data_IF_519673577204
#
_entry.id   IF_519673577204
#
_cell.length_a   1.000
_cell.length_b   1.000
_cell.length_c   1.000
_cell.angle_alpha   90.00
_cell.angle_beta   90.00
_cell.angle_gamma   90.00
#
_symmetry.space_group_name_H-M   'P 1'
#
loop_
_entity.id
_entity.type
_entity.pdbx_description
1 polymer ?
#
# COMPACT_ATOMS: atom_id res chain seq x y z
N UNK A 1 -20.76 -6.03 15.82
CA UNK A 1 -22.34 -6.51 15.66
C UNK A 1 -23.03 -5.52 14.46
N UNK A 2 -23.57 -4.63 15.25
CA UNK A 2 -24.10 -3.17 14.21
C UNK A 2 -23.68 -3.59 12.55
N UNK A 3 -22.55 -3.51 12.21
CA UNK A 3 -22.10 -3.60 10.64
C UNK A 3 -22.71 -5.30 9.94
N UNK A 4 -23.14 -6.23 10.97
CA UNK A 4 -23.56 -7.42 10.48
C UNK A 4 -24.93 -7.97 10.32
N UNK A 5 -25.53 -6.54 10.99
CA UNK A 5 -27.01 -6.40 11.17
C UNK A 5 -28.06 -5.94 9.67
N UNK A 6 -26.81 -4.45 9.99
CA UNK A 6 -27.13 -3.66 8.38
C UNK A 6 -27.10 -4.25 7.09
N UNK A 7 -25.75 -5.31 7.01
CA UNK A 7 -25.73 -6.62 6.08
C UNK A 7 -26.95 -7.70 5.40
N UNK A 8 -27.15 -8.10 6.79
CA UNK A 8 -28.39 -8.67 6.70
C UNK A 8 -29.63 -8.56 5.95
N UNK A 9 -29.81 -7.24 6.94
CA UNK A 9 -30.85 -6.55 6.55
C UNK A 9 -30.80 -6.33 4.66
N UNK A 10 -30.30 -5.44 4.80
CA UNK A 10 -29.72 -5.18 3.30
C UNK A 10 -30.17 -6.28 2.20
N UNK A 11 -29.48 -7.17 2.94
CA UNK A 11 -29.23 -8.33 1.82
C UNK A 11 -31.01 -9.20 1.66
N UNK A 12 -31.50 -9.04 2.61
CA UNK A 12 -33.30 -9.31 3.07
C UNK A 12 -33.85 -8.50 2.19
N UNK A 13 -33.62 -7.14 2.73
CA UNK A 13 -35.07 -5.84 1.41
C UNK A 13 -34.21 -6.21 0.18
N UNK A 14 -33.21 -6.58 -0.17
CA UNK A 14 -33.17 -6.84 -2.00
C UNK A 14 -33.78 -8.08 -2.50
N UNK A 15 -33.49 -9.13 -1.38
CA UNK A 15 -34.29 -10.51 -1.87
C UNK A 15 -35.91 -10.10 -2.09
N UNK A 16 -36.42 -9.21 -1.59
CA UNK A 16 -37.58 -8.85 -1.36
C UNK A 16 -37.93 -7.99 -2.28
N UNK A 17 -36.87 -7.25 -2.83
CA UNK A 17 -37.43 -6.65 -3.81
C UNK A 17 -37.11 -6.73 -5.13
N UNK A 18 -36.64 -8.12 -5.65
CA UNK A 18 -36.15 -8.83 -6.84
C UNK A 18 -37.04 -9.51 -7.01
N UNK A 19 -38.14 -10.29 -5.97
CA UNK A 19 -39.22 -11.04 -5.82
C UNK A 19 -40.64 -10.07 -6.38
N UNK A 20 -40.11 -9.22 -5.96
CA UNK A 20 -41.33 -8.15 -6.17
C UNK A 20 -40.75 -7.17 -7.82
N UNK A 21 -40.22 -7.38 -8.30
CA UNK A 21 -39.88 -6.66 -9.19
C UNK A 21 -39.92 -7.58 -10.72
N UNK A 22 -40.18 -8.68 -10.62
CA UNK A 22 -40.81 -9.42 -11.96
C UNK A 22 -42.13 -9.30 -11.95
N UNK A 23 -43.17 -9.67 -10.88
CA UNK A 23 -44.62 -9.35 -11.31
C UNK A 23 -45.05 -7.84 -11.52
N UNK A 24 -43.68 -6.74 -11.13
CA UNK A 24 -44.33 -5.58 -11.47
C UNK A 24 -43.89 -4.91 -12.78
N UNK A 25 -42.65 -5.62 -13.55
CA UNK A 25 -42.36 -5.42 -15.02
C UNK A 25 -43.82 -5.91 -16.37
N UNK A 26 -44.17 -7.22 -15.70
CA UNK A 26 -45.69 -8.02 -16.40
C UNK A 26 -46.86 -7.21 -16.37
N UNK A 27 -46.93 -6.42 -15.13
CA UNK A 27 -48.32 -5.46 -15.00
C UNK A 27 -47.82 -3.80 -15.68
N UNK A 28 -46.72 -3.70 -15.50
CA UNK A 28 -46.10 -2.40 -16.58
C UNK A 28 -46.64 -2.42 -17.87
N UNK A 29 -46.30 -3.67 -18.31
CA UNK A 29 -46.11 -4.43 -19.99
C UNK A 29 -47.60 -4.47 -19.78
N UNK A 30 -48.42 -5.01 -19.82
CA UNK A 30 -49.83 -5.00 -19.90
C UNK A 30 -50.36 -4.32 -19.83
N UNK A 31 -50.07 -2.65 -19.08
CA UNK A 31 -50.58 -1.60 -19.24
C UNK A 31 -50.19 -1.12 -20.69
N UNK A 32 -49.67 -0.66 -21.22
CA UNK A 32 -48.47 -0.61 -22.71
C UNK A 32 -49.59 -1.41 -23.96
N UNK A 33 -49.68 -2.80 -23.26
CA UNK A 33 -50.39 -3.45 -24.45
C UNK A 33 -51.75 -3.46 -24.43
N UNK A 34 -52.59 -2.75 -23.57
CA UNK A 34 -53.97 -2.44 -23.21
C UNK A 34 -54.32 -1.24 -24.03
N UNK A 35 -53.33 -0.65 -24.73
CA UNK A 35 -54.10 0.82 -25.01
C UNK A 35 -54.83 0.18 -26.82
N UNK A 36 -55.91 0.45 -26.64
CA UNK A 36 -56.74 -0.13 -28.26
C UNK A 36 -56.17 1.25 -29.22
N UNK A 37 -54.92 0.77 -30.17
CA UNK A 37 -55.04 1.63 -31.18
C UNK A 37 -55.23 1.52 -32.18
N UNK A 38 -56.15 0.63 -32.91
CA UNK A 38 -57.06 0.18 -33.74
C UNK A 38 -58.57 0.74 -33.78
N UNK A 39 -58.67 0.94 -32.49
CA UNK A 39 -60.61 1.57 -31.93
C UNK A 39 -60.58 2.74 -32.37
N UNK A 40 -61.89 3.43 -33.11
CA UNK A 40 -62.35 4.49 -33.42
C UNK A 40 -62.67 5.39 -32.13
N UNK A 41 -63.13 4.36 -30.80
CA UNK A 41 -63.75 5.23 -29.91
C UNK A 41 -63.55 6.04 -29.35
N UNK A 42 -61.82 6.28 -29.61
CA UNK A 42 -60.67 7.40 -28.49
C UNK A 42 -60.10 8.19 -29.38
N UNK A 43 -60.17 9.58 -29.00
CA UNK A 43 -59.67 10.31 -29.59
C UNK A 43 -58.14 10.51 -29.74
N UNK A 44 -57.67 10.56 -31.17
CA UNK A 44 -56.22 10.45 -31.03
C UNK A 44 -55.38 11.09 -30.13
N UNK A 45 -55.91 12.43 -29.56
CA UNK A 45 -54.71 12.51 -28.49
C UNK A 45 -54.84 12.14 -27.46
N UNK A 46 -55.76 11.62 -26.83
CA UNK A 46 -55.78 10.68 -25.77
C UNK A 46 -55.39 9.53 -25.13
N UNK A 47 -55.26 8.96 -26.52
CA UNK A 47 -54.32 7.64 -26.57
C UNK A 47 -53.06 8.17 -26.44
N UNK A 48 -52.27 9.37 -27.27
CA UNK A 48 -51.27 9.80 -26.45
C UNK A 48 -50.68 10.19 -25.11
N UNK A 49 -51.87 10.93 -24.94
CA UNK A 49 -51.77 11.10 -23.39
C UNK A 49 -51.59 9.95 -22.55
N UNK A 50 -52.40 8.60 -22.76
CA UNK A 50 -52.06 7.43 -22.24
C UNK A 50 -50.87 6.99 -22.32
N UNK A 51 -50.43 6.58 -23.61
CA UNK A 51 -49.13 6.26 -23.82
C UNK A 51 -48.35 7.11 -23.02
N UNK A 52 -47.76 7.99 -23.20
CA UNK A 52 -46.75 8.95 -22.28
C UNK A 52 -47.03 8.69 -21.07
N UNK A 53 -47.86 8.73 -19.95
CA UNK A 53 -48.59 8.54 -18.87
C UNK A 53 -47.67 7.23 -18.25
N UNK A 54 -47.98 5.88 -19.37
CA UNK A 54 -47.32 4.86 -18.51
C UNK A 54 -46.11 4.98 -19.12
N UNK A 55 -45.48 5.60 -20.08
CA UNK A 55 -44.08 5.74 -20.57
C UNK A 55 -42.78 6.07 -19.33
N UNK A 56 -44.09 7.48 -18.67
CA UNK A 56 -43.13 8.26 -17.60
C UNK A 56 -43.58 6.84 -16.16
N UNK A 57 -44.25 6.41 -15.89
CA UNK A 57 -44.18 5.54 -14.86
C UNK A 57 -43.09 4.19 -15.37
N UNK A 58 -43.08 3.68 -16.32
CA UNK A 58 -41.73 3.27 -16.70
C UNK A 58 -40.51 3.61 -16.74
N UNK A 59 -40.44 4.65 -16.82
CA UNK A 59 -39.37 5.51 -16.94
C UNK A 59 -38.64 5.91 -15.36
N UNK A 60 -39.57 6.46 -14.46
CA UNK A 60 -39.13 6.58 -12.93
C UNK A 60 -38.61 5.16 -12.57
N UNK A 61 -39.29 3.85 -13.12
CA UNK A 61 -39.01 3.14 -12.61
C UNK A 61 -37.91 2.33 -12.86
N UNK A 62 -37.41 2.40 -14.59
CA UNK A 62 -35.97 2.32 -14.26
C UNK A 62 -34.81 3.08 -13.80
N UNK A 63 -35.30 4.75 -13.61
CA UNK A 63 -34.42 5.34 -12.44
C UNK A 63 -34.15 4.90 -11.25
N UNK A 64 -35.15 4.46 -10.62
CA UNK A 64 -34.99 3.27 -9.37
C UNK A 64 -34.29 2.26 -9.33
N UNK A 65 -34.30 1.45 -10.11
CA UNK A 65 -33.57 0.40 -10.20
C UNK A 65 -32.00 0.63 -10.71
N UNK A 66 -31.68 1.45 -11.72
CA UNK A 66 -30.27 2.23 -11.94
C UNK A 66 -29.60 2.44 -10.01
N UNK A 67 -30.51 3.27 -9.38
CA UNK A 67 -29.81 3.48 -8.05
C UNK A 67 -29.85 2.20 -6.99
N UNK A 68 -30.40 1.65 -7.24
CA UNK A 68 -30.81 0.46 -6.53
C UNK A 68 -29.37 -0.52 -6.77
N UNK A 69 -28.77 -0.67 -8.08
CA UNK A 69 -28.03 -1.54 -8.48
C UNK A 69 -26.62 -0.76 -8.24
N UNK A 70 -26.31 0.67 -8.15
CA UNK A 70 -25.27 1.39 -7.88
C UNK A 70 -25.17 1.27 -6.41
N UNK A 71 -25.78 1.70 -5.33
CA UNK A 71 -25.67 1.36 -4.04
C UNK A 71 -25.26 0.01 -4.01
N UNK A 72 -25.60 -1.41 -4.32
CA UNK A 72 -24.99 -2.53 -4.30
C UNK A 72 -24.23 -2.64 -4.74
N UNK A 73 -23.69 -2.22 -6.21
CA UNK A 73 -21.92 -2.37 -6.62
C UNK A 73 -21.02 -1.98 -5.42
N UNK A 74 -21.50 -0.19 -4.92
CA UNK A 74 -20.57 0.06 -3.93
C UNK A 74 -20.88 -0.88 -2.36
N UNK A 75 -21.78 -1.33 -2.00
CA UNK A 75 -22.06 -2.05 -1.06
C UNK A 75 -21.05 -3.21 -0.73
N UNK A 76 -21.06 -4.21 -1.94
CA UNK A 76 -19.98 -5.01 -2.71
C UNK A 76 -18.52 -4.85 -2.35
N UNK A 77 -18.07 -3.77 -3.10
CA UNK A 77 -17.02 -3.11 -2.36
C UNK A 77 -16.71 -2.99 -1.40
N UNK A 78 -17.47 -2.02 -0.49
CA UNK A 78 -16.97 -2.32 1.04
C UNK A 78 -16.73 -3.42 1.44
N UNK A 79 -17.64 -4.65 1.45
CA UNK A 79 -17.91 -5.94 2.05
C UNK A 79 -16.48 -6.90 1.25
N UNK A 80 -15.92 -6.68 0.33
CA UNK A 80 -14.27 -7.08 -0.42
C UNK A 80 -13.45 -6.38 0.98
N UNK A 81 -13.63 -4.73 0.94
CA UNK A 81 -12.82 -4.32 1.86
C UNK A 81 -12.75 -4.70 2.95
N UNK A 82 -13.87 -4.77 3.54
CA UNK A 82 -13.92 -5.74 5.21
C UNK A 82 -13.11 -7.19 5.14
N UNK A 83 -13.30 -7.47 4.04
CA UNK A 83 -13.10 -9.35 3.92
C UNK A 83 -11.25 -9.33 3.85
N UNK A 84 -10.67 -8.35 3.20
CA UNK A 84 -9.31 -7.62 3.09
C UNK A 84 -8.50 -7.54 4.68
N UNK A 85 -9.71 -6.76 5.19
CA UNK A 85 -9.51 -6.34 6.64
C UNK A 85 -9.21 -7.75 7.68
N UNK A 86 -10.28 -8.29 7.46
CA UNK A 86 -10.51 -9.57 8.22
C UNK A 86 -9.27 -10.75 8.03
N UNK A 87 -8.62 -10.96 6.62
CA UNK A 87 -7.72 -11.95 6.39
C UNK A 87 -6.43 -11.31 7.10
N UNK A 88 -6.23 -10.59 8.22
CA UNK A 88 -5.10 -10.48 9.05
C UNK A 88 -4.58 -11.43 10.27
N UNK A 89 -5.73 -12.91 10.08
CA UNK A 89 -5.11 -13.53 10.51
C UNK A 89 -3.78 -14.57 10.54
N UNK A 90 -3.41 -14.49 8.93
CA UNK A 90 -2.10 -14.86 8.41
C UNK A 90 -1.11 -13.94 8.82
N UNK A 91 0.08 -14.28 9.43
CA UNK A 91 1.37 -13.41 9.42
C UNK A 91 1.71 -13.07 8.83
N UNK A 92 1.70 -12.88 7.41
CA UNK A 92 2.44 -12.61 6.02
C UNK A 92 1.31 -11.11 5.81
N UNK A 93 0.33 -11.74 6.36
CA UNK A 93 -0.95 -10.49 5.99
C UNK A 93 -0.59 -9.56 7.10
N UNK A 94 -0.57 -10.10 7.79
CA UNK A 94 -0.64 -9.10 9.49
C UNK A 94 0.98 -7.85 8.82
N UNK A 95 1.82 -7.73 8.28
CA UNK A 95 2.95 -7.29 8.30
C UNK A 95 2.68 -6.04 7.24
N UNK A 96 2.23 -7.17 5.87
CA UNK A 96 1.07 -5.92 4.94
C UNK A 96 -0.01 -4.92 5.40
N UNK A 97 -1.00 -5.29 6.07
CA UNK A 97 -2.13 -4.10 6.55
C UNK A 97 -1.56 -3.84 7.78
N UNK A 98 -0.46 -3.90 8.50
CA UNK A 98 0.52 -2.99 9.40
C UNK A 98 0.94 -1.41 8.65
N UNK A 99 2.04 -1.95 7.07
CA UNK A 99 2.66 -1.49 6.40
C UNK A 99 1.73 -0.51 6.02
N UNK A 100 0.18 -0.89 5.64
CA UNK A 100 -0.72 0.19 4.56
C UNK A 100 -1.31 1.20 6.10
N UNK A 101 -1.20 0.38 7.22
CA UNK A 101 -2.03 1.48 8.03
C UNK A 101 -1.47 2.68 8.72
N UNK A 102 -0.02 2.00 8.29
CA UNK A 102 1.28 3.27 8.97
C UNK A 102 1.40 4.06 7.70
N UNK A 103 1.66 3.37 6.58
CA UNK A 103 2.16 4.49 5.35
C UNK A 103 0.56 5.18 4.71
N UNK A 104 -0.76 4.97 5.68
CA UNK A 104 -1.56 5.77 5.23
C UNK A 104 -1.64 7.08 5.07
N UNK A 105 -1.14 7.71 6.33
CA UNK A 105 -1.10 9.45 6.12
C UNK A 105 0.07 9.60 5.27
N UNK A 106 1.62 9.03 5.25
CA UNK A 106 2.27 9.85 3.88
C UNK A 106 1.82 9.56 2.25
N UNK A 107 0.95 8.41 2.45
CA UNK A 107 0.10 8.40 0.81
C UNK A 107 -0.86 9.11 0.68
N UNK A 108 -1.58 9.89 1.66
CA UNK A 108 -2.24 10.72 1.16
C UNK A 108 -2.23 12.38 1.26
N UNK A 109 -0.68 12.42 1.64
CA UNK A 109 -0.17 13.47 1.44
C UNK A 109 0.53 13.58 -0.06
N UNK A 110 0.98 12.38 -0.21
CA UNK A 110 1.36 12.06 -1.65
C UNK A 110 0.18 11.85 -2.97
N UNK A 111 -1.07 11.66 -2.40
CA UNK A 111 -1.87 11.68 -2.95
C UNK A 111 -2.57 13.15 -3.48
N UNK A 112 -2.48 13.88 -2.59
CA UNK A 112 -2.62 15.67 -2.83
C UNK A 112 -1.34 16.03 -3.92
N UNK A 113 -0.26 15.44 -3.54
CA UNK A 113 0.71 15.72 -4.79
C UNK A 113 0.55 15.85 -5.91
N UNK A 114 -0.08 13.77 -5.87
CA UNK A 114 -0.63 13.52 -7.47
C UNK A 114 -1.36 14.14 -8.22
N UNK A 115 -2.77 14.40 -7.47
CA UNK A 115 -3.82 15.15 -7.77
C UNK A 115 -3.36 17.01 -8.02
N UNK A 116 -2.76 17.37 -7.32
CA UNK A 116 -2.21 18.68 -7.93
C UNK A 116 -1.17 18.78 -9.18
N UNK A 117 -0.47 17.79 -9.74
CA UNK A 117 0.23 17.66 -10.82
C UNK A 117 -0.52 17.61 -11.76
N UNK A 118 -1.51 16.35 -11.51
CA UNK A 118 -2.53 16.10 -12.75
C UNK A 118 -3.26 17.36 -12.59
N UNK A 119 -3.64 17.99 -11.75
CA UNK A 119 -4.55 19.08 -12.02
C UNK A 119 -3.81 20.05 -12.72
N UNK A 120 -2.45 20.22 -12.55
CA UNK A 120 -1.55 21.35 -13.29
C UNK A 120 -1.36 21.03 -14.90
N UNK A 121 -0.87 19.44 -14.98
CA UNK A 121 -1.25 19.17 -16.32
C UNK A 121 -2.53 19.10 -16.95
N UNK A 122 -3.14 18.96 -16.59
CA UNK A 122 -4.83 18.85 -17.01
C UNK A 122 -5.05 20.63 -17.51
N UNK A 123 -4.84 21.36 -16.88
CA UNK A 123 -5.14 23.00 -16.85
C UNK A 123 -4.03 23.34 -17.78
N UNK A 124 -3.18 22.71 -18.43
CA UNK A 124 -2.34 23.27 -19.35
C UNK A 124 -2.79 22.45 -20.58
N UNK A 125 -3.01 21.51 -20.47
CA UNK A 125 -3.72 20.15 -21.79
C UNK A 125 -5.42 20.62 -22.29
N UNK A 126 -5.97 21.07 -21.51
CA UNK A 126 -7.33 21.63 -21.86
C UNK A 126 -7.09 23.29 -22.62
N UNK A 127 -6.38 24.39 -21.49
CA UNK A 127 -5.72 25.42 -22.56
C UNK A 127 -5.09 25.54 -23.66
N UNK A 128 -4.06 24.39 -23.42
CA UNK A 128 -3.55 24.44 -25.43
C UNK A 128 -3.94 23.59 -26.07
N UNK A 129 -4.40 22.17 -26.04
CA UNK A 129 -4.82 21.38 -27.09
C UNK A 129 -6.29 21.25 -27.22
N UNK A 130 -7.27 21.91 -26.04
CA UNK A 130 -8.89 22.26 -26.33
C UNK A 130 -9.39 22.27 -27.46
N UNK A 131 -8.46 23.58 -28.39
CA UNK A 131 -9.60 23.59 -29.37
C UNK A 131 -9.37 22.68 -30.72
N UNK A 132 -8.13 21.92 -30.62
CA UNK A 132 -7.62 21.10 -31.36
C UNK A 132 -8.06 19.79 -31.36
N UNK A 133 -8.75 19.04 -30.25
CA UNK A 133 -8.78 17.54 -29.57
C UNK A 133 -9.63 17.35 -28.87
N UNK A 134 -10.71 16.85 -28.82
CA UNK A 134 -12.09 16.40 -28.34
C UNK A 134 -11.22 15.66 -26.85
N UNK A 135 -10.18 15.07 -27.28
CA UNK A 135 -9.63 14.87 -25.97
C UNK A 135 -9.13 15.50 -24.96
N UNK A 136 -8.83 17.03 -24.94
CA UNK A 136 -8.50 17.86 -24.07
C UNK A 136 -10.29 18.91 -23.72
N UNK A 137 -10.78 18.46 -24.82
CA UNK A 137 -12.17 19.48 -24.50
C UNK A 137 -12.42 20.22 -23.50
N UNK A 138 -12.59 19.20 -22.79
CA UNK A 138 -13.20 19.96 -21.46
C UNK A 138 -11.71 19.54 -20.09
N UNK A 139 -12.39 20.21 -18.97
CA UNK A 139 -10.84 19.37 -17.89
C UNK A 139 -11.27 18.37 -16.89
N UNK A 140 -12.57 18.31 -17.02
CA UNK A 140 -13.17 17.03 -16.72
C UNK A 140 -12.05 15.59 -17.92
N UNK A 141 -12.93 15.66 -18.67
CA UNK A 141 -12.08 14.84 -19.81
C UNK A 141 -10.81 14.70 -19.98
N UNK A 142 -10.21 16.00 -19.87
CA UNK A 142 -8.10 15.93 -19.71
C UNK A 142 -8.09 15.45 -18.68
N UNK A 143 -8.47 15.42 -17.55
CA UNK A 143 -7.98 14.59 -16.26
C UNK A 143 -8.04 13.31 -16.75
N UNK A 144 -9.42 12.93 -16.94
CA UNK A 144 -9.72 11.20 -17.64
C UNK A 144 -8.40 11.15 -18.64
N UNK A 145 -8.31 11.79 -19.28
CA UNK A 145 -7.12 11.00 -20.44
C UNK A 145 -5.79 11.53 -19.74
N UNK A 146 -5.27 12.14 -19.35
CA UNK A 146 -4.03 11.77 -18.48
C UNK A 146 -3.69 10.76 -17.57
N UNK A 147 -5.09 10.76 -16.71
CA UNK A 147 -5.23 9.42 -15.94
C UNK A 147 -4.37 8.19 -17.14
N UNK A 148 -5.50 7.70 -17.85
CA UNK A 148 -5.35 6.97 -18.99
C UNK A 148 -3.48 6.51 -19.29
N UNK A 149 -3.21 8.05 -19.86
CA UNK A 149 -1.80 8.28 -19.81
C UNK A 149 -1.00 7.45 -18.84
N UNK A 150 -1.59 8.21 -18.08
CA UNK A 150 -0.72 7.93 -16.67
C UNK A 150 -0.69 5.96 -16.49
N UNK A 151 -1.68 5.31 -17.06
CA UNK A 151 -1.99 4.01 -16.67
C UNK A 151 -0.99 3.25 -18.28
N UNK A 152 -0.97 4.30 -18.81
CA UNK A 152 0.07 3.16 -19.74
C UNK A 152 -0.77 3.91 -21.22
N UNK A 153 -1.79 3.57 -21.34
CA UNK A 153 -2.69 4.02 -22.35
C UNK A 153 -2.34 5.16 -23.32
N UNK A 154 -1.52 5.29 -24.15
CA UNK A 154 -1.20 6.56 -24.98
C UNK A 154 -2.26 7.17 -25.85
N UNK A 155 -2.49 8.05 -26.24
CA UNK A 155 -3.40 8.83 -27.13
C UNK A 155 -2.84 8.32 -29.02
N UNK A 156 -3.78 7.79 -29.54
CA UNK A 156 -3.92 7.73 -31.15
C UNK A 156 -3.42 9.03 -31.68
N UNK A 157 -2.51 9.23 -32.30
CA UNK A 157 -1.82 10.31 -32.97
C UNK A 157 -0.88 11.34 -32.12
N UNK A 158 -0.38 10.55 -31.19
CA UNK A 158 0.27 11.46 -30.04
C UNK A 158 1.64 12.50 -30.52
N UNK A 159 1.95 11.26 -31.99
CA UNK A 159 3.42 11.84 -32.02
C UNK A 159 3.74 12.78 -33.73
N UNK A 160 1.72 13.02 -34.25
CA UNK A 160 1.62 13.89 -34.89
C UNK A 160 1.74 15.40 -34.80
N UNK A 161 2.17 15.66 -33.66
CA UNK A 161 2.35 17.60 -33.49
C UNK A 161 3.38 17.29 -32.31
N UNK A 162 4.55 17.68 -32.64
CA UNK A 162 5.92 18.07 -32.11
C UNK A 162 5.61 18.36 -30.58
N UNK A 163 4.79 19.15 -30.54
CA UNK A 163 4.16 20.19 -29.14
C UNK A 163 3.43 18.86 -28.24
N UNK A 164 2.51 18.51 -28.99
CA UNK A 164 1.64 17.23 -28.03
C UNK A 164 2.52 16.35 -27.40
N UNK A 165 3.41 15.68 -28.75
CA UNK A 165 4.30 14.83 -27.97
C UNK A 165 5.72 15.73 -26.88
N UNK A 166 5.67 16.60 -26.90
CA UNK A 166 6.58 17.05 -25.98
C UNK A 166 5.93 16.99 -24.71
N UNK A 167 5.08 17.42 -25.02
CA UNK A 167 3.95 17.77 -23.65
C UNK A 167 3.41 15.80 -22.73
N UNK A 168 3.27 14.74 -23.76
CA UNK A 168 2.95 14.33 -23.11
C UNK A 168 3.95 13.46 -22.78
N UNK A 169 5.03 13.10 -23.19
CA UNK A 169 6.52 12.84 -23.32
C UNK A 169 7.07 13.39 -21.59
N UNK A 170 6.98 14.78 -21.50
CA UNK A 170 7.02 15.54 -20.44
C UNK A 170 6.26 14.89 -19.14
N UNK A 171 4.78 15.04 -19.52
CA UNK A 171 4.03 14.36 -18.38
C UNK A 171 4.50 12.88 -18.06
N UNK A 172 4.55 11.91 -19.05
CA UNK A 172 4.81 10.73 -18.52
C UNK A 172 6.37 10.75 -17.95
N UNK A 173 7.36 10.90 -17.99
CA UNK A 173 8.59 11.20 -17.65
C UNK A 173 8.19 11.96 -16.12
N UNK A 174 7.46 12.90 -16.04
CA UNK A 174 6.95 13.24 -14.49
C UNK A 174 6.42 12.75 -13.91
N UNK A 175 5.20 11.90 -14.61
CA UNK A 175 4.40 10.62 -13.57
C UNK A 175 5.38 9.29 -13.39
N UNK A 176 6.33 8.78 -13.88
CA UNK A 176 6.90 7.84 -13.89
C UNK A 176 8.36 8.32 -13.33
N UNK A 177 9.09 8.89 -13.22
CA UNK A 177 9.90 9.37 -12.53
C UNK A 177 10.10 9.90 -11.07
N UNK A 178 8.88 10.65 -11.24
CA UNK A 178 8.76 11.61 -9.74
C UNK A 178 7.40 11.10 -8.86
N UNK A 179 6.44 10.63 -9.83
CA UNK A 179 5.57 10.45 -8.84
C UNK A 179 5.31 8.57 -8.32
N UNK A 180 5.77 7.77 -9.57
CA UNK A 180 6.22 6.22 -8.47
C UNK A 180 7.36 6.23 -8.17
N UNK A 181 8.28 6.71 -8.51
CA UNK A 181 9.68 6.45 -6.96
C UNK A 181 9.33 7.02 -5.74
N UNK A 182 8.58 8.01 -6.03
CA UNK A 182 8.00 8.81 -4.76
C UNK A 182 7.22 8.07 -4.04
N UNK A 183 5.93 7.00 -4.54
CA UNK A 183 5.28 6.37 -3.91
C UNK A 183 6.27 5.22 -3.41
N UNK A 184 6.73 4.68 -4.34
CA UNK A 184 7.93 3.06 -3.88
C UNK A 184 9.14 3.87 -2.55
N UNK A 185 9.66 5.17 -2.45
CA UNK A 185 9.83 5.41 -1.25
C UNK A 185 9.17 5.54 0.06
N UNK A 186 7.96 6.06 -0.27
CA UNK A 186 7.15 5.85 1.14
C UNK A 186 6.68 4.23 1.88
N UNK A 187 6.37 3.78 0.72
CA UNK A 187 6.16 2.28 0.85
C UNK A 187 7.09 1.37 1.31
N UNK A 188 8.59 1.38 0.66
CA UNK A 188 9.67 0.85 1.46
C UNK A 188 9.90 1.52 2.76
N UNK A 189 10.39 2.97 3.07
CA UNK A 189 10.01 3.45 4.24
C UNK A 189 9.09 2.56 5.25
N UNK A 190 7.82 2.56 5.23
CA UNK A 190 7.06 2.42 6.07
C UNK A 190 6.95 0.65 6.23
N UNK A 191 7.22 0.17 5.30
CA UNK A 191 7.92 -1.41 5.37
C UNK A 191 8.82 -2.17 6.61
N UNK A 192 9.81 -0.94 6.22
CA UNK A 192 10.47 -0.96 7.20
C UNK A 192 10.79 -0.64 8.85
N UNK A 193 9.57 0.30 8.96
CA UNK A 193 9.06 0.98 10.37
C UNK A 193 8.58 -0.41 10.78
N UNK A 194 7.73 -0.92 10.53
CA UNK A 194 6.80 -2.29 10.63
C UNK A 194 7.48 -3.70 11.05
N UNK A 195 8.59 -3.89 10.34
CA UNK A 195 9.49 -4.78 9.92
C UNK A 195 10.35 -4.47 11.13
N UNK A 196 10.68 -3.59 11.67
CA UNK A 196 11.51 -3.64 12.94
C UNK A 196 10.48 -3.43 14.47
N UNK A 197 9.34 -2.90 13.84
CA UNK A 197 8.83 -3.21 15.11
C UNK A 197 8.27 -4.49 15.76
N UNK A 198 7.86 -5.32 14.57
CA UNK A 198 7.34 -6.68 14.68
C UNK A 198 8.61 -7.52 15.09
N UNK A 199 9.76 -7.02 15.21
CA UNK A 199 11.46 -7.63 15.72
C UNK A 199 11.45 -7.04 16.62
N UNK A 200 11.08 -6.25 17.65
CA UNK A 200 11.03 -5.93 18.81
C UNK A 200 10.20 -7.31 19.82
N UNK A 201 9.45 -7.94 19.23
CA UNK A 201 8.86 -9.26 19.78
C UNK A 201 8.95 -10.67 19.51
N UNK A 202 10.15 -9.93 18.54
CA UNK A 202 10.70 -11.52 18.12
C UNK A 202 11.64 -11.64 16.38
N UNK A 203 12.43 -10.88 16.47
CA UNK A 203 13.50 -10.80 15.71
C UNK A 203 14.72 -10.58 15.18
N UNK A 204 15.71 -10.68 14.33
CA UNK A 204 17.03 -11.59 14.66
C UNK A 204 17.92 -10.90 15.02
N UNK A 205 17.79 -10.20 15.58
CA UNK A 205 18.59 -9.04 16.93
C UNK A 205 18.76 -10.11 18.08
N UNK A 206 17.39 -10.34 18.88
CA UNK A 206 17.03 -10.89 19.60
C UNK A 206 17.57 -12.37 19.48
N UNK A 207 17.79 -12.93 18.38
CA UNK A 207 18.27 -14.06 17.72
C UNK A 207 19.60 -14.26 18.06
N UNK A 208 20.13 -13.19 17.74
CA UNK A 208 21.59 -13.29 17.91
C UNK A 208 22.34 -12.66 18.89
N UNK A 209 21.28 -12.29 20.07
CA UNK A 209 21.19 -11.48 21.16
C UNK A 209 21.43 -12.98 22.22
N UNK A 210 20.15 -13.83 22.00
CA UNK A 210 20.41 -15.24 22.63
C UNK A 210 21.05 -16.45 22.55
N UNK A 211 21.58 -16.28 20.98
CA UNK A 211 22.60 -16.86 20.56
C UNK A 211 24.21 -16.51 20.93
N UNK A 212 24.16 -14.78 21.54
CA UNK A 212 25.42 -14.85 22.10
C UNK A 212 25.58 -15.05 23.59
N UNK A 213 24.14 -14.48 24.06
CA UNK A 213 24.37 -15.32 25.68
C UNK A 213 24.31 -16.19 25.87
N UNK A 214 23.95 -17.61 25.11
CA UNK A 214 23.97 -18.97 25.10
C UNK A 214 25.48 -18.92 24.85
N UNK A 215 25.98 -18.71 24.41
CA UNK A 215 27.50 -18.52 23.39
C UNK A 215 28.29 -18.02 24.95
N UNK A 216 28.11 -16.94 25.81
CA UNK A 216 28.71 -16.42 26.81
C UNK A 216 28.65 -17.39 28.31
N UNK A 217 27.39 -18.01 28.43
CA UNK A 217 26.82 -18.88 29.58
C UNK A 217 27.69 -19.73 29.34
N UNK A 218 28.40 -20.84 28.41
CA UNK A 218 29.02 -21.86 27.93
C UNK A 218 30.32 -21.83 27.90
N UNK A 219 31.17 -20.30 27.86
CA UNK A 219 32.27 -19.67 28.24
C UNK A 219 32.38 -19.85 29.91
N UNK A 220 31.24 -18.82 30.13
CA UNK A 220 31.53 -18.75 31.79
C UNK A 220 31.74 -20.30 32.73
N UNK A 221 30.44 -21.08 32.02
CA UNK A 221 30.60 -22.44 33.00
C UNK A 221 31.76 -22.75 32.46
N UNK A 222 32.73 -23.15 31.14
CA UNK A 222 33.65 -23.95 30.86
C UNK A 222 35.03 -23.65 31.57
N UNK A 223 35.07 -22.08 31.62
CA UNK A 223 35.67 -20.94 33.09
C UNK A 223 35.59 -21.47 34.71
N UNK A 224 34.30 -21.79 35.03
CA UNK A 224 33.88 -22.46 36.58
C UNK A 224 34.13 -23.51 36.19
N UNK A 225 34.32 -24.78 35.83
CA UNK A 225 34.95 -25.89 35.25
C UNK A 225 36.70 -26.19 35.50
N UNK A 226 37.27 -25.17 35.09
CA UNK A 226 38.58 -25.18 35.10
C UNK A 226 39.16 -24.13 36.26
N UNK A 227 38.71 -23.07 36.82
CA UNK A 227 39.27 -23.09 38.20
C UNK A 227 39.06 -23.74 39.49
N UNK A 228 38.39 -24.70 39.41
CA UNK A 228 37.88 -25.83 40.01
C UNK A 228 38.65 -26.81 40.49
N UNK A 229 39.50 -27.06 39.51
CA UNK A 229 40.58 -27.74 39.35
C UNK A 229 41.72 -27.65 39.77
N UNK A 230 41.83 -26.17 40.29
CA UNK A 230 43.50 -25.80 40.77
C UNK A 230 43.70 -24.86 41.99
N UNK A 231 42.62 -25.06 43.25
CA UNK A 231 42.35 -25.01 44.28
C UNK A 231 42.44 -25.98 45.30
N UNK A 232 42.70 -27.51 44.95
CA UNK A 232 43.01 -28.42 46.31
C UNK A 232 44.32 -29.00 45.59
N UNK A 233 44.66 -29.63 46.86
CA UNK A 233 46.25 -29.66 46.25
C UNK A 233 47.54 -28.59 46.28
N UNK A 234 47.81 -27.92 47.26
CA UNK A 234 48.93 -27.89 48.57
C UNK A 234 48.90 -27.62 49.70
N UNK A 235 48.54 -28.26 51.02
CA UNK A 235 48.91 -28.30 52.44
C UNK A 235 49.78 -29.09 53.16
N UNK A 236 50.80 -28.90 53.28
CA UNK A 236 51.41 -28.81 54.04
C UNK A 236 52.64 -27.89 54.96
N UNK A 237 52.19 -28.16 56.12
CA UNK A 237 53.34 -27.15 56.68
C UNK A 237 54.79 -27.74 57.02
N UNK A 238 55.30 -26.97 57.51
CA UNK A 238 56.79 -27.02 57.99
C UNK A 238 57.88 -25.99 57.69
N UNK A 239 57.87 -25.52 58.77
CA UNK A 239 58.85 -25.13 59.78
C UNK A 239 59.97 -23.43 59.45
N UNK A 240 60.05 -22.69 60.01
CA UNK A 240 61.41 -22.09 59.99
C UNK A 240 62.37 -21.20 59.34
N UNK A 241 62.70 -20.29 59.08
CA UNK A 241 64.09 -19.88 59.26
C UNK A 241 63.92 -18.64 58.58
N UNK A 242 64.26 -17.06 59.38
CA UNK A 242 65.04 -15.87 59.09
C UNK A 242 65.63 -15.38 57.98
N UNK A 243 65.77 -14.09 57.81
CA UNK A 243 66.90 -13.36 56.94
C UNK A 243 66.81 -12.33 55.77
N UNK A 244 66.85 -11.58 56.10
CA UNK A 244 67.94 -10.12 55.82
C UNK A 244 67.29 -9.46 54.38
N UNK A 245 66.94 -8.22 54.09
CA UNK A 245 67.16 -6.96 54.12
C UNK A 245 67.95 -6.54 52.58
N UNK A 246 67.84 -5.38 52.13
CA UNK A 246 68.13 -4.52 51.44
C UNK A 246 68.22 -5.00 50.16
N UNK A 247 68.68 -4.06 48.77
CA UNK A 247 68.60 -2.74 48.21
C UNK A 247 68.07 -2.32 47.00
N UNK A 248 67.95 -1.02 47.10
CA UNK A 248 67.68 -0.10 45.90
C UNK A 248 68.35 -0.94 44.39
N UNK A 249 67.64 -0.14 43.13
CA UNK A 249 67.81 0.90 42.44
C UNK A 249 67.03 0.30 40.64
N UNK A 250 66.58 1.33 40.15
CA UNK A 250 66.77 2.37 39.83
C UNK A 250 66.41 3.11 37.78
N UNK A 251 66.37 4.05 37.34
CA UNK A 251 65.99 4.42 35.96
C UNK A 251 65.29 3.41 35.23
N UNK A 252 63.96 5.04 34.49
CA UNK A 252 64.27 5.81 33.65
C UNK A 252 64.16 5.59 32.81
N UNK A 253 63.42 5.89 31.32
CA UNK A 253 63.30 6.28 30.34
C UNK A 253 63.04 5.63 28.94
N UNK A 254 61.99 6.38 28.19
CA UNK A 254 61.71 6.55 26.84
C UNK A 254 61.08 5.41 25.66
N UNK A 255 60.01 5.80 24.99
CA UNK A 255 59.32 5.75 23.55
C UNK A 255 58.76 4.68 23.69
N UNK A 256 57.37 5.30 22.76
CA UNK A 256 57.36 5.16 21.20
C UNK A 256 56.10 5.34 20.74
N UNK A 257 56.00 5.94 20.27
CA UNK A 257 54.58 6.39 19.32
C UNK A 257 53.96 5.38 18.18
N UNK A 258 52.96 5.36 17.91
CA UNK A 258 52.31 5.07 16.44
C UNK A 258 52.33 3.45 16.32
N UNK A 259 50.82 3.56 15.92
CA UNK A 259 50.67 2.21 14.97
C UNK A 259 48.99 1.82 15.53
N UNK A 260 47.96 2.64 14.64
CA UNK A 260 46.53 2.34 14.78
C UNK A 260 46.48 2.78 13.02
N UNK A 261 46.54 2.93 12.11
CA UNK A 261 46.04 3.32 10.60
C UNK A 261 46.65 2.16 9.49
N UNK A 262 46.69 1.09 10.10
CA UNK A 262 46.62 -0.14 9.06
C UNK A 262 46.16 -1.14 9.37
N UNK A 263 44.61 -0.67 8.93
CA UNK A 263 43.71 -1.70 8.44
C UNK A 263 42.82 -1.73 7.03
N UNK A 264 43.35 -0.69 6.19
CA UNK A 264 42.62 -0.51 4.89
C UNK A 264 43.02 -0.05 4.06
N UNK A 265 44.43 -0.87 3.49
CA UNK A 265 45.05 -1.18 2.25
C UNK A 265 44.93 -2.79 2.05
N UNK A 266 44.16 -3.70 2.17
CA UNK A 266 44.23 -5.22 1.82
C UNK A 266 43.28 -5.37 0.74
N UNK A 267 42.13 -4.86 -0.52
CA UNK A 267 41.20 -5.03 -0.37
C UNK A 267 41.42 -4.54 -2.20
N UNK A 268 42.63 -3.96 -2.97
CA UNK A 268 42.66 -3.48 -4.10
C UNK A 268 43.54 -4.22 -4.97
N UNK A 269 43.76 -5.51 -4.74
CA UNK A 269 44.68 -5.84 -5.62
C UNK A 269 44.31 -7.46 -5.93
N UNK A 270 43.23 -7.76 -6.75
CA UNK A 270 42.58 -9.15 -6.92
C UNK A 270 41.80 -9.46 -8.26
N UNK A 271 41.87 -8.74 -9.22
CA UNK A 271 41.49 -9.15 -10.95
C UNK A 271 42.50 -8.52 -12.06
N UNK A 272 43.26 -9.36 -12.39
CA UNK A 272 43.60 -9.39 -13.95
C UNK A 272 44.26 -11.02 -13.77
N UNK A 273 43.78 -11.76 -14.65
CA UNK A 273 44.53 -12.92 -15.63
C UNK A 273 43.04 -13.97 -16.01
N UNK A 274 42.79 -14.06 -16.75
CA UNK A 274 42.54 -15.15 -17.57
C UNK A 274 41.32 -14.97 -18.38
#
# INVERSE_FOLDING_TARGET
>A
MACSMVLTHMLIMRSLTKSKSANRTEDTMGGLASIPWGSDALEPARKKALFFEELEVWLDFMEAEDNEEHLLNQLLGLLIIRLIIATGFHPRLALLTGTIKHSLDDLFHATILVMLILNGFASVGWWRFGDERDEFASLEVSICTLTEIAAGNFLEDWSETSELALFTSFYSITMFVVVLNFLLAIIVEAYMQVGQTGGATGGPASEVEWANEGRQRVERDGAMSGASRHCLVTSRPGANGVGQQSEATGGARAGVLGGSQQAEARWANGRGNR
#
